data_IF_529166794398
#
_entry.id   IF_529166794398
#
_cell.length_a   1.000
_cell.length_b   1.000
_cell.length_c   1.000
_cell.angle_alpha   90.00
_cell.angle_beta   90.00
_cell.angle_gamma   90.00
#
_symmetry.space_group_name_H-M   'P 1'
#
loop_
_entity.id
_entity.type
_entity.pdbx_description
1 polymer ?
#
# COMPACT_ATOMS: atom_id res chain seq x y z
N UNK A 1 -11.46 21.16 29.53
CA UNK A 1 -11.23 20.78 28.00
C UNK A 1 -11.08 21.42 27.00
N UNK A 2 -9.70 21.89 26.78
CA UNK A 2 -9.29 22.38 25.64
C UNK A 2 -8.86 21.67 24.17
N UNK A 3 -9.74 21.62 23.11
CA UNK A 3 -9.45 21.09 22.60
C UNK A 3 -8.34 21.38 21.44
N UNK A 4 -7.83 19.98 21.11
CA UNK A 4 -6.35 19.64 19.73
C UNK A 4 -7.11 19.87 19.07
N UNK A 5 -6.95 21.20 18.53
CA UNK A 5 -7.36 21.23 17.27
C UNK A 5 -6.24 21.26 16.52
N UNK A 6 -4.86 20.62 16.41
CA UNK A 6 -4.19 19.79 15.91
C UNK A 6 -3.79 18.41 15.79
N UNK A 7 -4.49 17.69 14.62
CA UNK A 7 -3.40 16.69 14.94
C UNK A 7 -2.10 15.99 15.02
N UNK A 8 -1.94 14.89 15.98
CA UNK A 8 -0.70 14.80 15.82
C UNK A 8 0.39 14.07 14.57
N UNK A 9 1.56 14.25 14.90
CA UNK A 9 2.26 14.11 13.40
C UNK A 9 1.71 12.24 12.79
N UNK A 10 1.47 11.43 13.98
CA UNK A 10 0.94 9.91 13.49
C UNK A 10 -0.04 10.08 12.82
N UNK A 11 -1.36 10.77 13.18
CA UNK A 11 -3.07 11.13 12.74
C UNK A 11 -2.86 11.80 11.78
N UNK A 12 -1.75 12.53 11.34
CA UNK A 12 -1.51 12.98 9.88
C UNK A 12 -1.16 12.37 8.96
N UNK A 13 -0.11 11.21 9.18
CA UNK A 13 0.63 10.07 8.45
C UNK A 13 -0.49 8.40 8.49
N UNK A 14 -1.39 8.71 9.24
CA UNK A 14 -2.65 7.61 9.63
C UNK A 14 -3.49 8.38 7.89
N UNK A 15 -4.25 9.31 8.27
CA UNK A 15 -4.95 9.79 7.49
C UNK A 15 -4.87 9.73 6.20
N UNK A 16 -3.16 10.24 5.70
CA UNK A 16 -2.89 10.20 4.38
C UNK A 16 -2.67 8.55 3.81
N UNK A 17 -2.43 7.61 4.44
CA UNK A 17 -2.14 6.57 3.98
C UNK A 17 -3.69 5.78 4.08
N UNK A 18 -4.64 5.96 4.61
CA UNK A 18 -5.97 5.94 4.37
C UNK A 18 -6.34 6.31 2.99
N UNK A 19 -6.05 7.24 3.18
CA UNK A 19 -7.01 7.70 1.76
C UNK A 19 -5.73 7.15 0.25
N UNK A 20 -4.46 7.35 0.65
CA UNK A 20 -3.56 6.32 -0.43
C UNK A 20 -4.49 5.10 -1.01
N UNK A 21 -5.02 4.12 0.11
CA UNK A 21 -5.09 2.69 0.16
C UNK A 21 -6.45 2.85 -0.79
N UNK A 22 -7.64 4.27 -0.25
CA UNK A 22 -8.78 4.69 -1.13
C UNK A 22 -8.61 4.40 -2.53
N UNK A 23 -7.63 4.93 -2.89
CA UNK A 23 -6.60 5.29 -4.38
C UNK A 23 -5.99 4.03 -5.03
N UNK A 24 -5.48 3.30 -4.42
CA UNK A 24 -5.11 2.02 -4.61
C UNK A 24 -6.01 1.30 -5.25
N UNK A 25 -7.02 0.87 -4.12
CA UNK A 25 -7.97 0.16 -5.04
C UNK A 25 -9.12 0.83 -5.93
N UNK A 26 -9.42 1.78 -5.84
CA UNK A 26 -9.59 2.06 -6.87
C UNK A 26 -9.17 2.32 -8.20
N UNK A 27 -7.49 2.35 -8.60
CA UNK A 27 -6.95 2.39 -9.48
C UNK A 27 -6.85 1.12 -9.90
N UNK A 28 -6.93 0.10 -8.86
CA UNK A 28 -6.71 -1.92 -9.10
C UNK A 28 -8.13 -1.88 -10.08
N UNK A 29 -9.33 -1.35 -9.46
CA UNK A 29 -10.75 -1.63 -10.03
C UNK A 29 -10.88 -0.85 -11.49
N UNK A 30 -10.24 0.01 -11.69
CA UNK A 30 -10.15 0.42 -13.02
C UNK A 30 -9.10 -0.22 -14.03
N UNK A 31 -7.65 -0.97 -13.55
CA UNK A 31 -7.51 -1.38 -14.64
C UNK A 31 -8.06 -2.49 -14.73
N UNK A 32 -8.86 -3.59 -13.86
CA UNK A 32 -9.78 -4.55 -14.18
C UNK A 32 -10.90 -4.14 -14.78
N UNK A 33 -11.55 -3.05 -14.80
CA UNK A 33 -12.39 -2.84 -15.70
C UNK A 33 -12.05 -2.49 -17.05
N UNK A 34 -11.09 -2.07 -16.98
CA UNK A 34 -10.76 -1.54 -18.80
C UNK A 34 -10.06 -2.63 -19.40
N UNK A 35 -9.32 -3.63 -18.44
CA UNK A 35 -8.47 -4.76 -18.79
C UNK A 35 -10.08 -5.81 -19.64
N UNK A 36 -11.14 -6.00 -18.83
CA UNK A 36 -12.08 -6.76 -19.15
C UNK A 36 -12.79 -6.37 -20.68
N UNK A 37 -13.15 -4.49 -20.22
CA UNK A 37 -13.43 -3.95 -21.72
C UNK A 37 -12.44 -4.05 -23.26
N UNK A 38 -11.19 -4.86 -23.11
CA UNK A 38 -9.56 -4.88 -24.15
C UNK A 38 -9.56 -3.53 -24.31
N UNK A 39 -9.76 -2.59 -23.66
CA UNK A 39 -9.61 -1.40 -23.38
C UNK A 39 -7.74 -1.36 -22.64
N UNK A 40 -6.84 -1.94 -23.88
CA UNK A 40 -5.78 -1.72 -22.56
C UNK A 40 -4.61 -0.99 -22.72
N UNK A 41 -4.88 0.08 -23.55
CA UNK A 41 -4.45 1.53 -23.51
C UNK A 41 -4.85 2.05 -22.14
N UNK A 42 -6.36 1.84 -21.85
CA UNK A 42 -6.21 3.01 -20.41
C UNK A 42 -5.75 1.55 -19.13
N UNK A 43 -6.21 0.73 -19.63
CA UNK A 43 -5.64 -0.99 -18.81
C UNK A 43 -3.75 -0.30 -18.24
N UNK A 44 -3.31 -0.24 -19.06
CA UNK A 44 -2.18 0.30 -18.93
C UNK A 44 -1.84 1.54 -18.06
N UNK A 45 -2.30 2.27 -18.75
CA UNK A 45 -2.29 4.11 -18.01
C UNK A 45 -2.86 4.03 -16.76
N UNK A 46 -3.58 3.35 -15.93
CA UNK A 46 -3.76 3.26 -14.69
C UNK A 46 -3.20 2.30 -13.40
N UNK A 47 -2.63 1.31 -14.84
CA UNK A 47 -1.57 0.97 -14.18
C UNK A 47 -0.28 1.27 -13.77
N UNK A 48 0.02 2.20 -14.55
CA UNK A 48 1.19 2.55 -14.27
C UNK A 48 1.02 3.91 -13.35
N UNK A 49 0.03 4.34 -13.13
CA UNK A 49 -0.50 5.12 -12.11
C UNK A 49 -0.94 4.40 -10.62
N UNK A 50 -1.27 3.29 -10.67
CA UNK A 50 -1.70 2.66 -9.92
C UNK A 50 0.03 1.97 -8.97
N UNK A 51 0.85 1.46 -9.79
CA UNK A 51 2.57 1.20 -9.88
C UNK A 51 3.17 2.37 -9.05
N UNK A 52 3.13 3.39 -9.14
CA UNK A 52 3.90 4.63 -9.09
C UNK A 52 3.14 4.77 -7.38
N UNK A 53 1.71 4.89 -7.27
CA UNK A 53 1.03 5.27 -5.96
C UNK A 53 1.43 4.36 -4.96
N UNK A 54 1.67 2.70 -5.22
CA UNK A 54 1.77 1.62 -4.44
C UNK A 54 3.09 1.90 -3.79
N UNK A 55 4.03 1.83 -4.88
CA UNK A 55 5.54 2.19 -4.44
C UNK A 55 5.96 3.16 -3.73
N UNK A 56 5.25 4.63 -3.76
CA UNK A 56 5.77 5.73 -2.93
C UNK A 56 5.00 5.39 -1.68
N UNK A 57 3.94 4.59 -1.75
CA UNK A 57 3.09 4.31 -0.49
C UNK A 57 3.79 3.38 0.34
N UNK A 58 4.48 2.44 0.06
CA UNK A 58 5.11 0.81 0.50
C UNK A 58 6.53 1.63 1.14
N UNK A 59 7.13 2.64 0.21
CA UNK A 59 8.24 3.25 0.57
C UNK A 59 8.20 3.94 1.85
N UNK A 60 7.30 5.44 1.83
CA UNK A 60 6.71 6.11 2.48
C UNK A 60 7.12 5.54 3.84
N UNK A 61 5.87 4.22 4.08
CA UNK A 61 5.42 3.21 5.25
C UNK A 61 6.85 2.95 5.97
N UNK A 62 7.40 2.16 5.01
CA UNK A 62 9.06 1.57 5.91
C UNK A 62 9.63 2.59 5.86
N UNK A 63 9.62 3.99 5.75
CA UNK A 63 10.88 5.06 6.01
C UNK A 63 10.02 5.49 7.51
N UNK A 64 8.72 5.92 7.79
CA UNK A 64 8.08 6.01 8.90
C UNK A 64 8.05 4.99 9.57
N UNK A 65 8.04 3.87 9.80
CA UNK A 65 8.07 2.68 10.88
C UNK A 65 9.27 2.45 11.13
N UNK A 66 10.32 2.69 10.06
CA UNK A 66 11.97 2.60 10.39
C UNK A 66 12.16 3.57 11.45
N UNK A 67 11.92 5.15 11.12
CA UNK A 67 11.72 6.17 11.81
C UNK A 67 10.98 6.21 13.77
N UNK A 68 9.90 5.55 13.08
CA UNK A 68 9.18 4.77 14.79
C UNK A 68 10.20 4.01 15.37
N UNK A 69 10.60 3.20 15.11
CA UNK A 69 11.18 2.40 15.89
C UNK A 69 12.36 2.32 16.17
N UNK A 70 13.23 3.55 15.95
CA UNK A 70 14.66 4.43 16.11
C UNK A 70 14.47 5.65 17.48
N UNK A 71 13.29 5.94 17.51
CA UNK A 71 12.60 6.08 18.67
C UNK A 71 11.93 5.55 19.84
N UNK A 72 13.17 4.86 20.57
CA UNK A 72 12.20 3.47 21.37
C UNK A 72 11.47 3.59 22.29
N UNK A 73 11.99 5.00 23.15
CA UNK A 73 11.96 5.54 24.42
C UNK A 73 10.06 6.27 24.27
N UNK A 74 9.54 6.15 22.55
CA UNK A 74 7.98 6.06 23.12
C UNK A 74 7.12 5.57 22.12
N UNK A 75 7.71 4.09 21.65
CA UNK A 75 6.43 3.35 21.32
C UNK A 75 6.52 2.29 22.41
N UNK A 76 5.55 1.65 22.20
CA UNK A 76 4.93 0.80 22.93
C UNK A 76 5.32 -0.80 22.49
N UNK A 77 5.59 -1.28 23.46
CA UNK A 77 6.21 -3.01 23.02
C UNK A 77 5.44 -3.64 21.96
N UNK A 78 3.67 -3.21 21.91
CA UNK A 78 2.49 -4.04 21.04
C UNK A 78 3.10 -3.34 19.64
N UNK A 79 3.15 -1.92 20.05
CA UNK A 79 3.21 -1.20 18.43
C UNK A 79 4.64 -1.81 17.72
N UNK A 80 5.35 -1.98 18.32
CA UNK A 80 7.08 -2.30 18.27
C UNK A 80 6.88 -4.01 17.68
N UNK A 81 5.82 -4.77 18.40
CA UNK A 81 5.74 -5.87 17.59
C UNK A 81 5.07 -5.76 16.47
N UNK A 82 4.30 -4.91 16.59
CA UNK A 82 2.89 -5.19 15.30
C UNK A 82 4.06 -5.01 14.27
N UNK A 83 4.66 -3.68 13.88
CA UNK A 83 5.52 -3.41 13.06
C UNK A 83 6.62 -4.34 12.45
N UNK A 84 7.30 -5.05 13.36
CA UNK A 84 8.14 -6.69 12.96
C UNK A 84 7.26 -7.25 12.48
N UNK A 85 5.92 -7.69 12.86
CA UNK A 85 5.23 -8.51 12.68
C UNK A 85 4.66 -8.02 10.78
N UNK A 86 4.54 -7.27 10.87
CA UNK A 86 4.16 -6.18 9.38
C UNK A 86 5.66 -6.67 8.33
N UNK A 87 6.67 -6.28 9.04
CA UNK A 87 7.94 -5.96 7.75
C UNK A 87 8.01 -7.56 7.15
N UNK A 88 8.14 -8.31 8.37
CA UNK A 88 8.14 -9.96 8.69
C UNK A 88 7.23 -10.19 6.97
N UNK A 89 5.63 -10.00 7.33
CA UNK A 89 4.77 -10.69 6.60
C UNK A 89 4.88 -10.50 5.19
N UNK A 90 4.91 -9.01 4.76
CA UNK A 90 5.07 -8.42 3.66
C UNK A 90 6.13 -8.14 2.71
N UNK A 91 6.90 -8.82 3.50
CA UNK A 91 8.68 -8.30 2.60
C UNK A 91 8.17 -9.51 1.20
N UNK A 92 7.62 -10.45 1.36
CA UNK A 92 7.59 -10.66 0.13
C UNK A 92 6.44 -10.54 -1.02
N UNK A 93 5.36 -10.10 -0.65
CA UNK A 93 4.33 -9.14 -0.95
C UNK A 93 5.43 -8.05 -1.69
N UNK A 94 6.03 -6.62 -0.71
CA UNK A 94 6.83 -6.15 -1.96
C UNK A 94 7.66 -6.68 -2.81
N UNK A 95 8.43 -7.53 -3.08
CA UNK A 95 9.37 -8.25 -3.51
C UNK A 95 8.55 -8.84 -4.84
N UNK A 96 7.27 -9.29 -4.66
CA UNK A 96 6.55 -9.61 -5.38
C UNK A 96 5.89 -8.25 -6.00
N UNK A 97 5.08 -7.24 -5.68
CA UNK A 97 4.48 -6.42 -6.27
C UNK A 97 5.82 -5.41 -6.98
N UNK A 98 7.22 -5.27 -6.27
CA UNK A 98 7.94 -4.66 -7.28
C UNK A 98 8.42 -5.29 -9.24
N UNK A 99 8.24 -7.27 -8.53
CA UNK A 99 8.63 -7.71 -9.99
C UNK A 99 7.56 -7.74 -10.89
N UNK A 100 6.39 -7.77 -10.24
CA UNK A 100 5.35 -7.63 -11.54
C UNK A 100 5.48 -6.36 -11.76
N UNK A 101 5.35 -5.04 -11.30
CA UNK A 101 5.56 -3.76 -12.01
C UNK A 101 6.71 -3.49 -12.73
N UNK A 102 7.63 -4.04 -12.84
CA UNK A 102 8.72 -4.24 -13.52
C UNK A 102 9.03 -4.83 -14.92
N UNK A 103 7.77 -5.79 -14.65
CA UNK A 103 7.48 -6.69 -15.99
C UNK A 103 6.29 -5.71 -16.73
N UNK A 104 5.27 -5.58 -16.35
CA UNK A 104 4.20 -5.14 -16.91
C UNK A 104 4.22 -3.78 -17.32
N UNK A 105 4.90 -2.53 -16.48
CA UNK A 105 4.86 -1.14 -16.56
C UNK A 105 5.92 -0.60 -17.69
N UNK A 106 6.59 -1.82 -18.26
CA UNK A 106 7.60 -1.52 -19.27
C UNK A 106 6.30 -1.07 -20.86
N UNK A 107 6.83 -0.63 -21.84
CA UNK A 107 6.39 -0.08 -22.72
C UNK A 107 5.91 -0.89 -23.99
N UNK A 108 6.90 -1.87 -23.84
CA UNK A 108 6.77 -3.42 -25.16
C UNK A 108 5.66 -4.42 -24.30
N UNK A 109 5.51 -4.08 -22.48
CA UNK A 109 4.81 -5.30 -21.79
C UNK A 109 3.30 -5.77 -22.27
N UNK A 110 2.92 -6.84 -23.01
CA UNK A 110 1.71 -7.10 -23.38
C UNK A 110 0.70 -7.52 -22.34
N UNK A 111 -0.15 -6.88 -22.14
CA UNK A 111 -1.80 -7.46 -20.58
C UNK A 111 -1.99 -8.48 -21.11
N UNK A 112 -1.26 -9.29 -21.46
CA UNK A 112 -2.60 -10.70 -21.64
C UNK A 112 -2.50 -10.97 -20.17
N UNK A 113 -3.80 -12.58 -20.83
CA UNK A 113 -4.24 -14.00 -19.47
C UNK A 113 -3.07 -14.02 -18.63
N UNK A 114 -1.87 -14.01 -18.90
CA UNK A 114 -1.17 -14.23 -17.88
C UNK A 114 -0.65 -12.38 -16.86
N UNK A 115 -1.30 -11.63 -17.71
CA UNK A 115 -0.99 -10.39 -16.79
C UNK A 115 -2.08 -10.51 -15.79
N UNK A 116 -3.32 -10.79 -15.99
CA UNK A 116 -4.13 -10.93 -15.20
C UNK A 116 -4.58 -11.63 -14.45
N UNK A 117 -3.93 -12.94 -14.35
CA UNK A 117 -4.06 -13.55 -13.64
C UNK A 117 -2.95 -12.97 -12.14
N UNK A 118 -1.82 -13.04 -12.47
CA UNK A 118 -1.01 -12.09 -11.89
C UNK A 118 -1.47 -10.99 -11.20
N UNK A 119 -1.88 -9.90 -12.02
CA UNK A 119 -2.52 -8.81 -11.54
C UNK A 119 -3.53 -9.04 -10.35
N UNK A 120 -4.20 -10.05 -10.52
CA UNK A 120 -5.10 -10.30 -9.75
C UNK A 120 -4.73 -11.16 -8.19
N UNK A 121 -3.73 -11.78 -8.14
CA UNK A 121 -2.90 -12.25 -7.40
C UNK A 121 -2.49 -11.21 -6.28
N UNK A 122 -1.62 -10.03 -7.12
CA UNK A 122 -1.18 -8.86 -6.38
C UNK A 122 -2.05 -8.56 -6.08
N UNK A 123 -3.15 -7.95 -6.17
CA UNK A 123 -4.11 -7.12 -5.60
C UNK A 123 -4.67 -7.37 -4.61
N UNK A 124 -4.95 -9.32 -4.62
CA UNK A 124 -5.27 -9.80 -3.16
C UNK A 124 -4.34 -10.14 -2.40
N UNK A 125 -3.23 -10.17 -2.72
CA UNK A 125 -2.08 -9.89 -0.97
C UNK A 125 -2.11 -8.21 -0.74
N UNK A 126 -2.61 -7.36 -1.63
CA UNK A 126 -2.37 -5.52 -1.55
C UNK A 126 -3.45 -5.48 -0.10
N UNK A 127 -5.00 -6.12 -0.52
CA UNK A 127 -5.55 -6.07 0.10
C UNK A 127 -5.91 -6.43 1.40
N UNK A 128 -5.24 -7.55 1.42
CA UNK A 128 -4.87 -8.53 2.98
C UNK A 128 -3.84 -7.25 3.78
N UNK A 129 -2.69 -7.10 3.21
CA UNK A 129 -1.70 -5.69 3.10
C UNK A 129 -2.89 -4.44 3.89
N UNK A 130 -3.50 -3.83 2.96
CA UNK A 130 -4.27 -3.06 3.31
C UNK A 130 -5.33 -3.20 4.89
N UNK A 131 -5.94 -4.41 4.86
CA UNK A 131 -6.88 -4.89 6.34
C UNK A 131 -5.88 -5.21 7.42
N UNK A 132 -4.41 -5.86 7.33
CA UNK A 132 -3.96 -5.46 8.64
C UNK A 132 -3.72 -4.27 8.86
N UNK A 133 -3.13 -3.32 7.49
CA UNK A 133 -2.47 -1.96 8.52
C UNK A 133 -3.72 -1.34 9.18
N UNK A 134 -4.74 -1.16 8.59
CA UNK A 134 -5.61 -0.46 9.19
C UNK A 134 -6.82 -1.12 10.27
N UNK A 135 -6.56 -2.04 10.48
CA UNK A 135 -7.16 -2.75 11.64
C UNK A 135 -6.12 -2.42 13.07
N UNK A 136 -4.82 -2.86 12.65
CA UNK A 136 -4.18 -3.12 13.79
C UNK A 136 -3.07 -1.84 13.95
N UNK A 137 -2.13 -1.54 13.15
CA UNK A 137 -0.99 -0.83 13.05
C UNK A 137 -1.50 0.63 13.43
N UNK A 138 -2.71 1.49 11.96
CA UNK A 138 -3.03 2.16 12.29
C UNK A 138 -4.10 2.89 13.11
N UNK A 139 -4.71 2.21 13.87
CA UNK A 139 -5.61 2.17 15.07
C UNK A 139 -4.35 2.57 16.58
N UNK A 140 -3.75 1.55 16.39
CA UNK A 140 -2.54 2.17 17.57
C UNK A 140 -1.55 3.21 17.38
N UNK A 141 -1.65 3.92 16.18
CA UNK A 141 -0.78 5.09 15.82
C UNK A 141 -1.99 6.27 16.02
N UNK A 142 -3.16 6.20 15.66
CA UNK A 142 -3.97 7.16 15.94
C UNK A 142 -4.60 7.32 16.81
N UNK A 143 -4.47 6.61 18.12
CA UNK A 143 -5.09 6.30 19.27
C UNK A 143 -4.07 7.64 20.28
N UNK A 144 -2.83 7.57 20.20
CA UNK A 144 -1.58 8.54 20.35
C UNK A 144 -1.83 9.74 19.92
#
# INVERSE_FOLDING_TARGET
MFFSLFSSKSQKLVKKWKKEHEQIVTLAHKVIAEYSKNDLDNAKKYLIELNKLAVDHIMNEDIEFYRLQKDHEKLHDETERLIKEFVKTFKSTKIALMKFLTKYTRDDAVLDDEFFDSFNEIVGVLAKRIEFEEKNLYTDLDSK
#
